data_IF_625048977543
#
_entry.id   IF_625048977543
#
_cell.length_a   1.000
_cell.length_b   1.000
_cell.length_c   1.000
_cell.angle_alpha   90.00
_cell.angle_beta   90.00
_cell.angle_gamma   90.00
#
_symmetry.space_group_name_H-M   'P 1'
#
loop_
_entity.id
_entity.type
_entity.pdbx_description
1 polymer ?
#
# COMPACT_ATOMS: atom_id res chain seq x y z
N UNK A 1 4.20 -2.47 15.05
CA UNK A 1 3.42 -3.26 13.68
C UNK A 1 1.73 -2.58 13.44
N UNK A 2 1.18 -2.98 15.20
CA UNK A 2 -0.05 -2.21 15.34
C UNK A 2 -0.05 -0.94 14.56
N UNK A 3 0.98 -0.07 15.51
CA UNK A 3 0.51 1.85 14.82
C UNK A 3 0.79 1.63 13.30
N UNK A 4 1.31 0.41 11.96
CA UNK A 4 1.57 0.63 11.31
C UNK A 4 0.01 0.63 10.62
N UNK A 5 -0.57 -0.75 10.69
CA UNK A 5 -1.54 -0.88 10.13
C UNK A 5 -2.82 0.43 10.27
N UNK A 6 -2.68 0.93 11.50
CA UNK A 6 -3.61 1.96 12.24
C UNK A 6 -3.69 3.59 11.56
N UNK A 7 -2.19 3.96 11.43
CA UNK A 7 -1.71 4.60 10.11
C UNK A 7 -2.45 4.50 9.07
N UNK A 8 -2.20 3.34 8.37
CA UNK A 8 -2.53 2.91 7.01
C UNK A 8 -4.41 3.03 6.95
N UNK A 9 -4.72 2.75 7.69
CA UNK A 9 -6.15 2.53 7.63
C UNK A 9 -6.85 4.00 8.41
N UNK A 10 -6.18 5.18 8.69
CA UNK A 10 -6.57 6.15 9.30
C UNK A 10 -6.45 7.35 7.51
N UNK A 11 -5.44 6.86 6.87
CA UNK A 11 -5.21 7.49 5.53
C UNK A 11 -5.81 6.87 4.57
N UNK A 12 -6.10 5.70 4.69
CA UNK A 12 -7.15 5.00 3.52
C UNK A 12 -8.76 5.77 3.91
N UNK A 13 -9.08 6.02 5.06
CA UNK A 13 -10.21 6.14 5.46
C UNK A 13 -10.74 7.87 4.95
N UNK A 14 -9.24 8.44 4.57
CA UNK A 14 -9.75 10.03 4.52
C UNK A 14 -9.45 10.00 2.96
N UNK A 15 -9.21 9.21 2.21
CA UNK A 15 -9.55 8.72 0.55
C UNK A 15 -7.96 9.14 0.21
N UNK A 16 -6.80 9.02 0.83
CA UNK A 16 -5.67 8.61 0.74
C UNK A 16 -5.57 7.23 -0.19
N UNK A 17 -4.54 6.80 -1.27
CA UNK A 17 -3.80 5.96 -1.79
C UNK A 17 -3.10 4.86 -1.06
N UNK A 18 -3.98 3.79 -0.80
CA UNK A 18 -2.93 2.93 -0.49
C UNK A 18 -1.61 2.71 -0.70
N UNK A 19 -1.23 3.22 -1.43
CA UNK A 19 0.81 3.22 -1.57
C UNK A 19 1.12 4.45 -1.29
N UNK A 20 0.49 5.51 -1.01
CA UNK A 20 0.67 6.46 -0.37
C UNK A 20 1.49 6.67 1.01
N UNK A 21 -0.44 5.95 1.71
CA UNK A 21 -0.57 5.62 2.82
C UNK A 21 0.73 4.66 3.40
N UNK A 22 0.80 3.74 2.81
CA UNK A 22 1.55 2.91 3.04
C UNK A 22 3.09 3.47 3.34
N UNK A 23 3.43 3.76 1.79
CA UNK A 23 4.87 4.93 1.90
C UNK A 23 5.06 5.67 3.14
N UNK A 24 3.70 6.50 3.86
CA UNK A 24 4.15 7.25 4.91
C UNK A 24 4.56 6.66 5.70
N UNK A 25 3.34 5.92 5.91
CA UNK A 25 3.62 4.76 7.62
C UNK A 25 4.74 3.83 7.42
N UNK A 26 5.18 3.41 6.38
CA UNK A 26 6.75 2.77 6.23
C UNK A 26 8.07 3.41 6.20
N UNK A 27 7.81 4.83 5.54
CA UNK A 27 8.95 5.51 5.32
C UNK A 27 9.51 5.05 3.80
N UNK A 28 8.76 4.31 3.12
CA UNK A 28 9.55 3.77 2.15
C UNK A 28 9.50 4.05 0.79
N UNK A 29 10.32 3.96 -0.34
CA UNK A 29 10.25 4.82 -1.26
C UNK A 29 9.13 3.35 -2.61
N UNK A 30 9.28 4.37 -3.63
CA UNK A 30 7.98 2.67 -4.47
C UNK A 30 9.02 1.87 -5.15
N UNK A 31 10.41 2.03 -5.01
CA UNK A 31 11.63 1.12 -5.37
C UNK A 31 11.46 -0.17 -4.53
N UNK A 32 11.66 0.68 -2.88
CA UNK A 32 11.59 -0.29 -2.00
C UNK A 32 9.94 -1.29 -2.09
N UNK A 33 8.89 -0.68 -1.86
CA UNK A 33 7.97 -1.21 -2.05
C UNK A 33 7.66 -1.95 -3.32
N UNK A 34 8.42 -1.83 -5.05
CA UNK A 34 8.27 -2.74 -5.69
C UNK A 34 9.43 -4.35 -5.66
N UNK A 35 10.59 -4.10 -4.61
CA UNK A 35 11.44 -4.83 -4.24
C UNK A 35 10.27 -6.12 -3.19
N UNK A 36 10.20 -5.32 -2.17
CA UNK A 36 9.69 -5.66 -1.22
C UNK A 36 7.71 -6.65 -1.89
N UNK A 37 7.07 -6.00 -2.26
CA UNK A 37 6.20 -6.55 -3.15
C UNK A 37 6.56 -7.42 -4.01
N UNK A 38 6.97 -7.53 -5.01
CA UNK A 38 7.38 -8.24 -6.49
C UNK A 38 6.22 -7.50 -7.37
N UNK A 39 6.07 -6.24 -6.99
CA UNK A 39 5.27 -5.12 -8.29
C UNK A 39 6.33 -4.81 -9.13
N UNK A 40 6.25 -4.08 -9.91
CA UNK A 40 6.68 -3.12 -11.15
C UNK A 40 6.61 -1.97 -10.22
N UNK A 41 7.51 -1.04 -10.72
CA UNK A 41 7.34 0.25 -9.95
C UNK A 41 6.31 0.79 -10.72
N UNK A 42 6.09 1.18 -11.97
CA UNK A 42 5.15 1.13 -13.01
C UNK A 42 3.73 1.18 -11.98
N UNK A 43 3.44 -0.22 -12.04
CA UNK A 43 2.44 -0.46 -11.47
C UNK A 43 1.87 0.12 -10.17
N UNK A 44 3.32 0.63 -8.87
CA UNK A 44 2.75 0.85 -8.09
C UNK A 44 2.84 2.56 -7.91
N UNK A 45 3.04 3.23 -9.09
CA UNK A 45 2.98 4.55 -9.49
C UNK A 45 1.14 4.78 -10.05
N UNK A 46 0.92 3.52 -11.18
CA UNK A 46 -0.30 3.64 -11.58
C UNK A 46 -1.13 3.59 -10.30
N UNK A 47 -1.03 2.64 -9.50
CA UNK A 47 -1.74 2.31 -7.77
C UNK A 47 -1.69 3.95 -7.11
N UNK A 48 -0.91 4.65 -7.20
CA UNK A 48 -0.59 5.90 -6.68
C UNK A 48 -1.32 6.85 -7.21
N UNK A 49 -1.29 6.72 -8.78
CA UNK A 49 -1.84 8.12 -9.91
C UNK A 49 -3.45 7.51 -9.39
N UNK A 50 -4.58 7.05 -8.67
CA UNK A 50 -5.74 6.34 -8.36
C UNK A 50 -6.29 5.29 -9.45
N UNK A 51 -5.24 4.41 -9.71
CA UNK A 51 -5.73 3.14 -10.19
C UNK A 51 -6.40 2.04 -9.56
N UNK A 52 -7.52 1.64 -9.16
CA UNK A 52 -8.29 0.69 -8.74
C UNK A 52 -7.73 -0.50 -9.22
N UNK A 53 -6.19 -1.33 -8.28
CA UNK A 53 -6.45 -2.77 -8.42
C UNK A 53 -6.15 -3.57 -7.28
N UNK A 54 -7.24 -4.15 -7.31
CA UNK A 54 -7.28 -4.80 -5.66
C UNK A 54 -6.21 -5.90 -5.90
N UNK A 55 -5.93 -6.50 -6.95
CA UNK A 55 -5.40 -7.50 -7.08
C UNK A 55 -3.57 -7.07 -6.74
N UNK A 56 -3.35 -6.20 -6.89
CA UNK A 56 -1.92 -5.82 -6.92
C UNK A 56 -1.68 -5.21 -4.97
N UNK A 57 -3.11 -4.41 -4.77
CA UNK A 57 -3.24 -4.42 -3.66
C UNK A 57 -3.04 -4.88 -2.22
N UNK A 58 -3.83 -6.36 -2.56
CA UNK A 58 -3.58 -7.53 -1.96
C UNK A 58 -2.00 -8.33 -1.98
N UNK A 59 -1.02 -7.94 -2.86
CA UNK A 59 -0.15 -8.78 -2.94
C UNK A 59 0.65 -7.55 -2.98
N UNK A 60 0.41 -6.57 -2.88
CA UNK A 60 1.42 -4.98 -1.84
C UNK A 60 1.47 -5.30 -0.23
N UNK A 61 0.47 -5.37 0.03
CA UNK A 61 -0.58 -5.65 1.61
C UNK A 61 0.33 -7.49 2.16
N UNK A 62 0.02 -8.22 1.45
CA UNK A 62 0.68 -9.57 2.25
C UNK A 62 1.93 -9.57 2.13
N UNK A 63 2.88 -8.76 0.98
CA UNK A 63 4.31 -8.72 1.18
C UNK A 63 4.94 -8.12 2.17
N UNK A 64 4.18 -7.09 2.87
CA UNK A 64 4.36 -6.08 4.18
C UNK A 64 4.00 -6.65 5.40
N UNK A 65 3.14 -7.65 4.91
CA UNK A 65 2.58 -8.61 6.23
C UNK A 65 1.22 -7.84 6.82
N UNK A 66 0.52 -7.23 5.98
CA UNK A 66 -0.37 -6.07 6.23
C UNK A 66 -1.61 -7.33 6.38
N UNK A 67 -2.71 -7.22 6.53
CA UNK A 67 -3.75 -8.19 6.64
C UNK A 67 -4.74 -7.40 5.34
N UNK A 68 -5.46 -8.05 4.60
CA UNK A 68 -6.35 -7.80 3.53
C UNK A 68 -7.28 -6.42 3.84
N UNK A 69 -8.12 -6.87 5.13
CA UNK A 69 -8.90 -5.80 5.34
C UNK A 69 -8.65 -4.70 5.84
N UNK A 70 -7.12 -4.68 5.43
CA UNK A 70 -6.84 -2.86 5.51
C UNK A 70 -6.81 -2.61 3.84
N UNK A 71 -6.58 -2.96 3.01
CA UNK A 71 -6.43 -2.45 1.39
C UNK A 71 -7.94 -2.91 0.99
N UNK A 72 -8.95 -3.76 1.35
CA UNK A 72 -10.03 -3.94 0.60
C UNK A 72 -11.33 -2.95 1.07
N UNK A 73 -10.98 -2.06 1.59
CA UNK A 73 -12.16 -1.63 2.71
C UNK A 73 -12.74 -0.51 1.92
#
# INVERSE_FOLDING_TARGET
MAELIEAITVALSSGTNPVTAIREATGYTIEQLAVTSGLAEAELVDLEAGSVDQVRLTRLASALGLPESVVTQ
#
